data_IF_840069862771
#
_entry.id   IF_840069862771
#
_cell.length_a   1.000
_cell.length_b   1.000
_cell.length_c   1.000
_cell.angle_alpha   90.00
_cell.angle_beta   90.00
_cell.angle_gamma   90.00
#
_symmetry.space_group_name_H-M   'P 1'
#
loop_
_entity.id
_entity.type
_entity.pdbx_description
1 polymer ?
#
# COMPACT_ATOMS: atom_id res chain seq x y z
N UNK A 1 18.49 -24.33 25.69
CA UNK A 1 17.13 -23.75 24.21
C UNK A 1 16.14 -24.09 24.31
N UNK A 2 15.09 -23.63 25.17
CA UNK A 2 13.90 -23.94 25.31
C UNK A 2 12.85 -23.57 24.38
N UNK A 3 11.98 -24.58 24.09
CA UNK A 3 11.17 -25.34 22.82
C UNK A 3 10.42 -23.88 22.24
N UNK A 4 10.59 -22.83 21.93
CA UNK A 4 9.73 -22.19 21.36
C UNK A 4 10.90 -21.56 20.01
N UNK A 5 10.51 -21.39 18.94
CA UNK A 5 10.56 -21.00 17.54
C UNK A 5 9.82 -19.43 17.47
N UNK A 6 11.43 -18.84 17.99
CA UNK A 6 11.71 -17.48 18.23
C UNK A 6 12.00 -16.95 17.06
N UNK A 7 11.74 -15.41 16.35
CA UNK A 7 12.79 -15.33 15.15
C UNK A 7 13.57 -14.23 16.44
N UNK A 8 15.11 -14.96 15.92
CA UNK A 8 16.18 -14.11 16.95
C UNK A 8 16.69 -12.91 16.53
N UNK A 9 16.88 -12.80 15.07
CA UNK A 9 17.15 -11.52 14.17
C UNK A 9 16.13 -10.50 13.58
N UNK A 10 15.86 -9.64 13.60
CA UNK A 10 15.02 -8.24 13.03
C UNK A 10 16.27 -7.07 12.12
N UNK A 11 15.37 -6.61 11.06
CA UNK A 11 16.03 -5.53 10.21
C UNK A 11 15.11 -4.56 10.36
N UNK A 12 15.19 -3.28 10.38
CA UNK A 12 14.03 -1.92 10.18
C UNK A 12 14.00 -1.45 9.12
N UNK A 13 13.33 -1.80 8.09
CA UNK A 13 13.45 -0.90 6.83
C UNK A 13 12.77 0.29 6.86
N UNK A 14 13.18 1.42 6.63
CA UNK A 14 12.26 2.94 6.09
C UNK A 14 11.84 2.92 4.81
N UNK A 15 11.39 4.53 4.60
CA UNK A 15 10.96 4.54 3.14
C UNK A 15 10.48 3.09 2.50
N UNK A 16 9.79 2.27 2.82
CA UNK A 16 9.26 1.26 1.78
C UNK A 16 8.00 1.70 1.90
N UNK A 17 7.58 1.41 0.44
CA UNK A 17 6.09 1.74 0.21
C UNK A 17 5.20 1.34 0.62
N UNK A 18 3.97 2.07 0.76
CA UNK A 18 3.04 1.29 1.26
C UNK A 18 2.19 0.60 0.43
N UNK A 19 1.89 1.01 -0.77
CA UNK A 19 2.02 0.03 -1.92
C UNK A 19 2.47 -0.09 -2.95
N UNK A 20 2.75 -1.20 -3.68
CA UNK A 20 3.32 -0.61 -5.00
C UNK A 20 2.82 -1.66 -6.27
N UNK A 21 2.71 -0.88 -7.77
CA UNK A 21 1.69 -1.19 -8.69
C UNK A 21 3.04 -1.39 -9.38
N UNK A 22 2.90 -1.78 -10.62
CA UNK A 22 3.56 -1.87 -12.11
C UNK A 22 3.16 -2.20 -13.34
N UNK A 23 2.68 -1.04 -14.08
CA UNK A 23 1.85 -1.67 -15.23
C UNK A 23 2.83 -1.54 -16.47
N UNK A 24 2.53 -2.65 -17.71
CA UNK A 24 4.22 -2.39 -18.77
C UNK A 24 3.00 -2.77 -20.25
N UNK A 25 3.27 -2.19 -21.48
CA UNK A 25 2.61 -2.63 -21.95
C UNK A 25 3.57 -3.81 -22.90
N UNK A 26 4.54 -3.80 -22.85
CA UNK A 26 5.74 -5.50 -23.13
C UNK A 26 6.39 -5.81 -21.41
N UNK A 27 6.97 -6.60 -21.79
CA UNK A 27 8.00 -7.23 -20.36
C UNK A 27 9.22 -6.29 -20.31
N UNK A 28 9.32 -6.00 -18.94
CA UNK A 28 10.10 -4.65 -18.10
C UNK A 28 11.17 -4.90 -19.25
N UNK A 29 11.89 -5.71 -19.22
CA UNK A 29 13.11 -6.35 -19.63
C UNK A 29 13.23 -5.78 -21.24
N UNK A 30 12.45 -5.96 -21.88
CA UNK A 30 12.34 -5.50 -23.37
C UNK A 30 12.06 -4.09 -23.25
N UNK A 31 11.98 -3.32 -22.15
CA UNK A 31 11.87 -2.21 -22.57
C UNK A 31 12.80 -1.39 -21.83
N UNK A 32 13.68 -1.41 -21.07
CA UNK A 32 14.48 -0.68 -20.35
C UNK A 32 15.74 -1.74 -19.85
N UNK A 33 17.13 -1.32 -19.72
CA UNK A 33 17.68 -2.38 -18.98
C UNK A 33 18.21 -2.41 -17.51
N UNK A 34 18.50 -3.65 -17.11
CA UNK A 34 18.43 -3.68 -15.59
C UNK A 34 18.81 -2.28 -14.59
N UNK A 35 20.00 -1.61 -15.08
CA UNK A 35 20.87 -0.59 -14.68
C UNK A 35 19.31 0.92 -14.76
N UNK A 36 18.55 0.58 -15.53
CA UNK A 36 17.52 1.74 -15.73
C UNK A 36 16.26 1.32 -14.69
N UNK A 37 16.07 -0.09 -14.75
CA UNK A 37 14.90 -0.51 -13.54
C UNK A 37 15.15 -0.62 -12.17
N UNK A 38 16.68 -0.71 -11.84
CA UNK A 38 17.43 -0.38 -10.95
C UNK A 38 17.36 1.26 -10.19
N UNK A 39 17.68 1.79 -11.33
CA UNK A 39 17.86 3.35 -10.82
C UNK A 39 16.67 3.80 -10.66
N UNK A 40 15.38 3.84 -11.92
CA UNK A 40 13.95 4.20 -11.79
C UNK A 40 13.05 3.52 -10.36
N UNK A 41 13.70 2.43 -9.50
CA UNK A 41 12.80 1.34 -8.74
C UNK A 41 11.63 0.75 -9.67
N UNK A 42 11.52 0.52 -11.07
CA UNK A 42 10.38 -0.22 -11.82
C UNK A 42 10.88 -1.56 -11.67
N UNK A 43 9.68 -2.23 -11.05
CA UNK A 43 9.54 -3.76 -10.72
C UNK A 43 9.70 -3.78 -9.06
N UNK A 44 8.64 -4.73 -8.35
CA UNK A 44 8.84 -4.43 -7.24
C UNK A 44 10.37 -5.02 -6.66
N UNK A 45 11.36 -5.94 -7.30
CA UNK A 45 12.53 -6.36 -7.21
C UNK A 45 13.67 -4.92 -7.08
N UNK A 46 13.04 -4.15 -7.45
CA UNK A 46 14.23 -2.86 -7.89
C UNK A 46 13.91 -2.01 -6.73
N UNK A 47 13.11 -2.20 -5.71
CA UNK A 47 12.87 -1.35 -4.99
C UNK A 47 13.97 -1.03 -3.94
N UNK A 48 14.31 0.37 -3.81
CA UNK A 48 15.60 0.21 -3.17
C UNK A 48 15.02 0.50 -1.59
N UNK A 49 15.40 -0.55 -0.81
CA UNK A 49 14.84 -1.10 0.35
C UNK A 49 16.06 -0.76 1.80
N UNK A 50 16.30 0.30 2.34
CA UNK A 50 17.56 0.37 2.87
C UNK A 50 17.25 0.10 4.39
N UNK A 51 17.76 -0.91 5.50
CA UNK A 51 17.71 -0.95 6.56
C UNK A 51 18.05 0.07 7.32
N UNK A 52 17.80 0.58 8.73
CA UNK A 52 17.95 1.79 9.19
C UNK A 52 18.82 1.25 11.04
N UNK A 53 18.86 0.00 10.90
CA UNK A 53 19.49 -1.08 12.26
C UNK A 53 21.09 -1.25 11.74
N UNK A 54 22.05 -0.94 12.50
CA UNK A 54 22.87 -1.98 11.84
C UNK A 54 22.83 -3.74 12.21
N UNK A 55 22.43 -4.00 11.42
CA UNK A 55 22.82 -5.69 11.26
C UNK A 55 23.86 -6.17 10.42
N UNK A 56 23.82 -7.57 10.42
CA UNK A 56 25.00 -7.99 9.17
C UNK A 56 24.15 -7.13 7.71
N UNK A 57 25.52 -6.90 7.09
CA UNK A 57 25.26 -6.31 5.98
C UNK A 57 24.84 -7.42 5.01
N UNK A 58 25.57 -8.61 5.10
CA UNK A 58 25.27 -9.82 4.44
C UNK A 58 24.06 -10.24 4.36
N UNK A 59 23.03 -9.87 5.42
CA UNK A 59 21.60 -10.78 5.33
C UNK A 59 20.95 -9.69 5.34
N UNK A 60 20.95 -8.05 4.98
CA UNK A 60 20.17 -6.84 4.29
C UNK A 60 19.24 -8.03 2.89
N UNK A 61 19.96 -8.40 1.88
CA UNK A 61 19.42 -8.71 0.36
C UNK A 61 18.30 -9.62 1.07
N UNK A 62 18.44 -10.75 2.11
CA UNK A 62 17.66 -11.50 2.27
C UNK A 62 16.42 -11.08 3.23
N UNK A 63 16.36 -10.50 3.89
CA UNK A 63 15.59 -9.81 4.81
C UNK A 63 14.55 -8.86 3.49
N UNK A 64 15.51 -7.75 2.83
CA UNK A 64 14.44 -7.20 1.65
C UNK A 64 13.57 -7.85 0.97
N UNK A 65 14.12 -9.23 0.61
CA UNK A 65 13.50 -9.97 -0.25
C UNK A 65 12.49 -10.51 0.72
N UNK A 66 12.45 -10.95 1.77
CA UNK A 66 11.61 -11.29 2.86
C UNK A 66 10.22 -10.73 2.84
N UNK A 67 11.06 -8.94 3.19
CA UNK A 67 10.20 -7.93 2.87
C UNK A 67 8.98 -7.97 1.95
N UNK A 68 9.93 -7.98 0.67
CA UNK A 68 8.69 -7.81 -0.81
C UNK A 68 7.87 -8.77 -0.32
N UNK A 69 8.30 -10.45 -0.53
CA UNK A 69 7.68 -11.31 -0.48
C UNK A 69 6.37 -11.32 0.61
N UNK A 70 6.68 -11.16 1.99
CA UNK A 70 5.31 -10.36 2.88
C UNK A 70 4.65 -9.48 2.46
N UNK A 71 4.89 -8.34 1.59
CA UNK A 71 4.26 -7.71 1.05
C UNK A 71 3.30 -8.17 -0.22
N UNK A 72 3.84 -8.77 -0.97
CA UNK A 72 3.54 -9.47 -1.91
C UNK A 72 2.04 -10.50 -1.29
N UNK A 73 2.60 -11.51 -0.04
CA UNK A 73 1.61 -11.88 0.38
C UNK A 73 0.25 -11.33 0.84
N UNK A 74 0.38 -10.07 1.18
CA UNK A 74 -1.07 -9.78 1.66
C UNK A 74 -1.80 -8.51 0.85
N UNK A 75 -1.29 -8.92 -0.45
CA UNK A 75 -1.77 -7.98 -1.77
C UNK A 75 -1.10 -6.40 -1.80
N UNK A 76 -0.35 -6.18 -1.13
CA UNK A 76 0.44 -4.60 -1.29
C UNK A 76 0.90 -4.21 -2.28
N UNK A 77 2.12 -5.27 -2.39
CA UNK A 77 2.35 -5.35 -3.90
C UNK A 77 2.57 -6.07 -5.19
N UNK A 78 1.98 -6.41 -6.19
CA UNK A 78 1.48 -6.87 -6.94
C UNK A 78 3.29 -7.76 -7.71
N UNK A 79 2.90 -9.36 -7.93
CA UNK A 79 4.20 -9.92 -8.22
C UNK A 79 4.18 -8.95 -9.75
N UNK A 80 2.98 -9.79 -10.36
CA UNK A 80 2.58 -9.65 -12.06
C UNK A 80 2.59 -8.67 -11.87
N UNK A 81 2.86 -8.18 -13.30
CA UNK A 81 2.87 -6.95 -14.12
C UNK A 81 1.82 -6.21 -14.82
N UNK A 82 0.87 -5.48 -14.53
CA UNK A 82 -0.34 -4.71 -14.82
C UNK A 82 0.03 -4.50 -16.16
N UNK A 83 -1.17 -4.73 -17.11
CA UNK A 83 -1.55 -4.63 -18.07
C UNK A 83 -1.80 -3.12 -18.85
N UNK A 84 -1.23 -2.87 -19.52
CA UNK A 84 -1.55 -1.69 -20.54
C UNK A 84 -2.34 -1.62 -21.83
N UNK A 85 -3.21 -1.49 -22.18
CA UNK A 85 -4.06 -1.27 -22.66
C UNK A 85 -3.97 0.09 -23.83
N UNK A 86 -3.57 0.07 -25.12
CA UNK A 86 -3.79 1.37 -26.17
C UNK A 86 -4.98 1.14 -26.74
N UNK A 87 -5.64 2.61 -26.53
CA UNK A 87 -6.97 2.85 -27.81
C UNK A 87 -6.82 3.95 -28.29
N UNK A 88 -5.46 3.17 -29.52
CA UNK A 88 -5.66 3.61 -30.35
C UNK A 88 -4.12 4.53 -30.39
N UNK A 89 -3.51 5.11 -31.70
CA UNK A 89 -1.93 5.40 -31.30
C UNK A 89 -1.13 6.04 -30.01
N UNK A 90 -2.01 7.14 -29.33
CA UNK A 90 -2.05 8.20 -28.05
C UNK A 90 -2.56 7.99 -27.02
N UNK A 91 -4.00 7.15 -26.91
CA UNK A 91 -4.67 6.97 -25.78
C UNK A 91 -3.96 5.79 -25.17
N UNK A 92 -3.73 5.70 -24.42
CA UNK A 92 -3.76 4.43 -23.38
C UNK A 92 -4.63 4.19 -21.88
N UNK A 93 -4.40 3.41 -21.52
CA UNK A 93 -5.34 2.79 -20.09
C UNK A 93 -5.03 1.26 -19.62
N UNK A 94 -4.52 1.46 -17.98
CA UNK A 94 -3.92 0.72 -17.15
C UNK A 94 -5.33 0.84 -16.55
N UNK A 95 -5.53 -0.50 -15.89
CA UNK A 95 -6.38 -0.79 -14.18
C UNK A 95 -4.93 -0.99 -13.17
N UNK A 96 -5.62 0.10 -11.80
CA UNK A 96 -4.87 -0.70 -10.81
C UNK A 96 -5.77 -0.88 -9.81
N UNK A 97 -6.00 -2.05 -9.19
CA UNK A 97 -6.97 -2.83 -7.68
C UNK A 97 -6.31 -1.99 -6.46
N UNK A 98 -6.53 -1.57 -5.93
CA UNK A 98 -6.37 -1.32 -4.34
C UNK A 98 -7.05 -1.83 -3.62
N UNK A 99 -6.71 -2.89 -2.81
CA UNK A 99 -6.88 -3.31 -2.01
C UNK A 99 -7.32 -3.07 -0.69
N UNK A 100 -8.27 -3.22 0.12
CA UNK A 100 -8.86 -2.80 1.00
C UNK A 100 -8.23 -2.18 2.45
N UNK A 101 -6.71 -2.96 2.53
CA UNK A 101 -5.58 -2.71 3.12
C UNK A 101 -5.09 -2.08 3.17
N UNK A 102 -4.74 -1.51 1.57
CA UNK A 102 -4.35 -0.06 1.46
C UNK A 102 -4.04 1.14 2.48
N UNK A 103 -2.61 1.22 3.28
CA UNK A 103 -2.62 2.17 4.27
C UNK A 103 -3.24 3.46 3.38
N UNK A 104 -3.87 4.61 4.01
CA UNK A 104 -4.06 5.98 3.75
C UNK A 104 -3.21 6.89 3.53
N UNK A 105 -2.67 7.62 2.63
CA UNK A 105 -2.18 8.47 2.72
C UNK A 105 -2.05 8.86 1.36
N UNK A 106 -0.47 9.68 0.99
CA UNK A 106 0.15 10.51 -0.34
C UNK A 106 0.39 9.68 -1.43
N UNK A 107 0.43 9.41 -2.62
CA UNK A 107 0.79 8.36 -3.59
C UNK A 107 1.14 8.83 -4.98
N UNK A 108 1.90 8.15 -5.52
CA UNK A 108 2.22 8.72 -7.26
C UNK A 108 2.62 7.47 -8.04
N UNK A 109 1.88 8.36 -8.83
CA UNK A 109 1.24 7.40 -10.04
C UNK A 109 2.77 8.27 -11.26
N UNK A 110 3.62 7.20 -11.81
CA UNK A 110 4.51 7.70 -12.69
C UNK A 110 4.54 7.11 -13.99
N UNK A 111 4.12 7.97 -15.09
CA UNK A 111 3.89 7.29 -16.35
C UNK A 111 5.74 7.72 -16.83
N UNK A 112 6.24 6.26 -17.31
CA UNK A 112 7.28 6.44 -18.40
C UNK A 112 6.53 6.26 -19.72
N UNK A 113 7.77 7.35 -21.08
CA UNK A 113 7.08 6.91 -22.25
C UNK A 113 9.05 6.20 -22.50
N UNK A 114 9.05 5.06 -23.02
CA UNK A 114 9.85 4.04 -23.30
C UNK A 114 10.57 4.08 -24.43
N UNK A 115 11.69 4.76 -25.47
CA UNK A 115 11.32 3.99 -26.52
C UNK A 115 13.08 3.96 -26.61
N UNK A 116 13.84 2.93 -27.88
CA UNK A 116 15.15 2.27 -27.67
C UNK A 116 15.97 2.16 -26.85
N UNK A 117 14.89 1.51 -25.78
CA UNK A 117 15.51 1.50 -23.83
C UNK A 117 15.96 2.51 -23.51
N UNK A 118 15.50 3.80 -23.94
CA UNK A 118 15.77 4.57 -22.61
C UNK A 118 14.40 5.34 -22.33
N UNK A 119 14.19 5.95 -21.23
CA UNK A 119 13.31 6.88 -20.91
C UNK A 119 13.00 7.88 -21.57
N UNK A 120 11.81 8.74 -22.70
CA UNK A 120 12.24 9.71 -23.29
C UNK A 120 10.84 10.96 -22.69
N UNK A 121 10.17 10.54 -21.72
CA UNK A 121 9.40 11.47 -21.25
C UNK A 121 9.12 10.54 -19.95
N UNK A 122 8.37 11.82 -18.77
CA UNK A 122 8.15 11.09 -17.32
C UNK A 122 7.01 12.08 -16.88
N UNK A 123 6.05 11.56 -16.71
CA UNK A 123 4.62 12.34 -16.22
C UNK A 123 4.39 11.54 -14.87
N UNK A 124 4.47 12.62 -13.89
CA UNK A 124 4.60 12.09 -12.03
C UNK A 124 2.77 12.82 -11.69
N UNK A 125 1.72 12.08 -11.33
CA UNK A 125 0.95 12.34 -11.05
C UNK A 125 0.71 11.84 -9.20
N UNK A 126 -0.51 12.60 -8.44
CA UNK A 126 -0.54 12.73 -7.27
C UNK A 126 -1.27 11.66 -7.06
N UNK A 127 -1.72 11.34 -6.32
CA UNK A 127 -3.24 10.53 -5.89
C UNK A 127 -3.30 10.56 -4.38
N UNK A 128 -4.33 10.76 -3.82
CA UNK A 128 -4.12 10.93 -2.62
C UNK A 128 -5.75 9.60 -1.91
N UNK A 129 -5.20 9.05 -1.27
CA UNK A 129 -5.65 7.52 -0.80
C UNK A 129 -6.45 8.08 0.64
N UNK A 130 -7.53 8.16 1.07
CA UNK A 130 -8.12 8.39 2.31
C UNK A 130 -9.16 7.49 2.35
N UNK A 131 -9.47 7.13 3.46
CA UNK A 131 -10.69 6.28 4.12
C UNK A 131 -12.44 7.09 3.04
N UNK A 132 -12.77 6.67 2.70
CA UNK A 132 -14.02 7.00 2.21
C UNK A 132 -15.15 6.14 2.60
N UNK A 133 -16.23 6.93 3.17
CA UNK A 133 -17.73 6.20 3.73
C UNK A 133 -18.17 6.50 4.63
N UNK A 134 -18.97 5.97 5.39
CA UNK A 134 -19.61 6.39 6.57
C UNK A 134 -18.47 6.29 8.01
N UNK A 135 -17.92 5.37 7.81
CA UNK A 135 -16.60 5.10 8.98
C UNK A 135 -15.63 6.40 8.65
N UNK A 136 -15.19 6.53 7.67
CA UNK A 136 -14.97 8.07 7.44
C UNK A 136 -15.65 9.22 8.24
N UNK A 137 -16.51 9.35 7.61
CA UNK A 137 -17.53 10.75 8.09
C UNK A 137 -17.65 10.59 9.71
N UNK A 138 -17.64 9.63 10.37
CA UNK A 138 -18.21 9.51 11.57
C UNK A 138 -16.41 9.57 12.38
N UNK A 139 -15.63 9.11 11.76
CA UNK A 139 -14.16 9.61 12.19
C UNK A 139 -13.71 11.04 12.37
N UNK A 140 -14.33 11.83 11.05
CA UNK A 140 -14.36 13.15 11.05
C UNK A 140 -14.94 13.77 11.79
N UNK A 141 -15.88 13.50 12.16
CA UNK A 141 -16.79 14.32 13.16
C UNK A 141 -16.79 13.96 14.26
N UNK A 142 -16.16 12.60 14.65
CA UNK A 142 -15.82 12.85 15.92
C UNK A 142 -14.19 13.21 16.54
N UNK A 143 -13.42 13.37 15.25
CA UNK A 143 -11.83 14.70 15.39
C UNK A 143 -12.86 15.86 15.46
N UNK A 144 -13.35 16.34 14.46
CA UNK A 144 -14.02 18.05 14.36
C UNK A 144 -14.19 18.66 15.28
N UNK A 145 -15.68 17.71 15.55
CA UNK A 145 -16.24 17.81 17.11
C UNK A 145 -16.55 16.74 18.30
N UNK A 146 -15.17 17.24 18.73
CA UNK A 146 -14.98 15.23 19.79
C UNK A 146 -15.96 15.44 21.15
N UNK A 147 -16.65 16.77 21.51
CA UNK A 147 -17.55 16.85 22.29
C UNK A 147 -19.06 16.33 22.25
N UNK A 148 -19.59 17.05 20.60
CA UNK A 148 -20.78 16.78 20.44
C UNK A 148 -20.45 14.98 20.03
N UNK A 149 -19.78 14.52 19.32
CA UNK A 149 -19.41 12.98 18.95
C UNK A 149 -19.70 12.40 20.30
N UNK A 150 -18.79 12.74 21.59
CA UNK A 150 -19.08 12.46 23.01
C UNK A 150 -20.19 12.31 23.81
N UNK A 151 -20.96 13.12 23.71
CA UNK A 151 -22.66 13.39 23.88
C UNK A 151 -23.65 11.98 22.81
N UNK A 152 -23.54 12.22 22.19
CA UNK A 152 -24.20 11.47 21.07
C UNK A 152 -24.05 9.88 21.48
N UNK A 153 -22.75 9.83 21.60
CA UNK A 153 -22.10 8.37 21.80
C UNK A 153 -23.14 7.67 23.36
N UNK A 154 -23.10 8.55 24.07
CA UNK A 154 -23.30 7.93 25.65
C UNK A 154 -24.95 8.32 25.43
N UNK A 155 -25.87 9.32 24.67
CA UNK A 155 -26.86 9.05 24.18
C UNK A 155 -27.24 7.75 23.53
N UNK A 156 -26.56 7.08 22.83
CA UNK A 156 -26.77 5.98 21.63
C UNK A 156 -26.59 4.59 22.86
N UNK A 157 -25.66 4.54 23.92
CA UNK A 157 -25.30 3.63 24.79
C UNK A 157 -26.62 3.63 26.09
N UNK A 158 -26.92 4.95 26.19
CA UNK A 158 -28.33 4.30 27.02
C UNK A 158 -29.57 4.43 26.75
N UNK A 159 -29.57 4.37 25.02
CA UNK A 159 -30.68 3.98 24.99
C UNK A 159 -30.71 2.47 24.28
N UNK A 160 -29.70 2.18 23.77
CA UNK A 160 -29.32 0.82 23.65
C UNK A 160 -29.51 -0.34 24.87
N UNK A 161 -29.13 -0.07 25.67
CA UNK A 161 -28.65 -0.33 27.35
C UNK A 161 -30.67 0.09 27.67
N UNK A 162 -31.29 1.08 28.03
CA UNK A 162 -32.71 0.71 27.91
C UNK A 162 -33.30 -0.44 27.27
N UNK A 163 -33.13 -0.51 26.29
CA UNK A 163 -33.63 -1.24 24.81
C UNK A 163 -33.43 -2.67 25.05
N UNK A 164 -32.21 -3.42 25.11
CA UNK A 164 -32.22 -4.52 26.01
C UNK A 164 -32.56 -4.85 26.96
N UNK A 165 -32.59 -4.17 28.17
CA UNK A 165 -33.96 -3.77 29.57
C UNK A 165 -35.00 -4.11 28.98
N UNK A 166 -35.56 -3.60 27.71
CA UNK A 166 -37.01 -4.47 27.38
C UNK A 166 -37.23 -5.41 26.90
N UNK A 167 -36.06 -5.70 25.90
CA UNK A 167 -36.44 -7.07 25.46
C UNK A 167 -36.13 -8.31 26.24
N UNK A 168 -35.30 -8.39 26.93
CA UNK A 168 -35.17 -9.16 27.93
C UNK A 168 -35.64 -9.46 29.35
N UNK A 169 -36.97 -8.59 29.16
CA UNK A 169 -37.58 -8.57 30.47
C UNK A 169 -38.76 -9.60 30.48
N UNK A 170 -38.98 -10.07 29.68
CA UNK A 170 -40.46 -10.75 29.31
C UNK A 170 -39.53 -12.57 28.92
N UNK A 171 -38.16 -12.70 28.90
CA UNK A 171 -37.31 -13.90 28.66
C UNK A 171 -37.15 -14.79 29.61
#
# INVERSE_FOLDING_TARGET
VGGVWINADSLIFEKVPGFYHVAASRPLADLLPPSVLQREQIGAVNLSVNPVTSGPQSEVPVFAAALIRNKQRVGLFNPELGEITFLGDRLFRTQVEFPSSVPTGDYTATIYLVANGAIIDRTDTRLEVRKSGFEANVFEFANQNPSLYGIIAILIALAAGWFAGIVFRNV
#
